data_IF_637516707927
#
_entry.id   IF_637516707927
#
_cell.length_a   1.000
_cell.length_b   1.000
_cell.length_c   1.000
_cell.angle_alpha   90.00
_cell.angle_beta   90.00
_cell.angle_gamma   90.00
#
_symmetry.space_group_name_H-M   'P 1'
#
loop_
_entity.id
_entity.type
_entity.pdbx_description
1 polymer ?
#
# COMPACT_ATOMS: atom_id res chain seq x y z
N UNK A 1 -30.56 -40.23 28.41
CA UNK A 1 -32.08 -39.56 28.09
C UNK A 1 -31.77 -38.35 27.62
N UNK A 2 -32.16 -38.09 26.33
CA UNK A 2 -32.51 -38.78 24.89
C UNK A 2 -31.54 -39.17 23.91
N UNK A 3 -31.85 -39.84 22.89
CA UNK A 3 -30.65 -39.92 21.51
C UNK A 3 -31.64 -39.96 19.99
N UNK A 4 -31.47 -40.40 18.82
CA UNK A 4 -30.06 -39.62 18.41
C UNK A 4 -30.68 -39.35 16.45
N UNK A 5 -30.41 -39.50 15.64
CA UNK A 5 -28.31 -39.71 15.29
C UNK A 5 -28.26 -38.48 14.37
N UNK A 6 -27.62 -38.41 13.60
CA UNK A 6 -26.46 -39.09 13.10
C UNK A 6 -26.74 -39.82 11.57
N UNK A 7 -26.55 -39.06 10.59
CA UNK A 7 -26.40 -39.68 9.26
C UNK A 7 -24.89 -39.36 8.27
N UNK A 8 -24.75 -40.65 8.15
CA UNK A 8 -23.21 -40.53 6.90
C UNK A 8 -23.53 -40.94 5.43
N UNK A 9 -23.37 -40.45 4.37
CA UNK A 9 -23.07 -41.53 2.83
C UNK A 9 -22.10 -41.13 2.29
N UNK A 10 -21.20 -41.68 2.17
CA UNK A 10 -20.28 -41.82 0.77
C UNK A 10 -19.87 -41.68 -0.31
N UNK A 11 -19.33 -41.45 -1.34
CA UNK A 11 -19.67 -41.60 -2.85
C UNK A 11 -18.53 -40.98 -3.58
N UNK A 12 -17.50 -41.72 -3.98
CA UNK A 12 -16.58 -41.56 -5.39
C UNK A 12 -15.66 -40.38 -5.30
N UNK A 13 -14.70 -40.86 -5.98
CA UNK A 13 -13.50 -39.64 -6.57
C UNK A 13 -13.51 -39.23 -7.63
N UNK A 14 -13.01 -37.72 -7.66
CA UNK A 14 -13.02 -37.37 -8.92
C UNK A 14 -11.25 -36.51 -8.74
N UNK A 15 -10.12 -36.94 -9.33
CA UNK A 15 -9.24 -36.30 -9.83
C UNK A 15 -9.17 -35.18 -10.59
N UNK A 16 -9.16 -34.11 -10.86
CA UNK A 16 -9.46 -33.10 -11.65
C UNK A 16 -8.39 -31.54 -11.46
N UNK A 17 -8.11 -31.13 -11.64
CA UNK A 17 -7.80 -29.76 -11.85
C UNK A 17 -7.97 -28.76 -10.92
N UNK A 18 -6.42 -29.10 -10.01
CA UNK A 18 -6.07 -27.68 -9.70
C UNK A 18 -4.98 -26.68 -10.11
N UNK A 19 -5.05 -26.97 -11.49
CA UNK A 19 -4.39 -26.49 -12.62
C UNK A 19 -5.15 -25.54 -13.13
N UNK A 20 -5.08 -24.02 -13.86
CA UNK A 20 -5.57 -23.20 -14.26
C UNK A 20 -6.39 -22.71 -13.32
N UNK A 21 -5.89 -21.49 -12.27
CA UNK A 21 -5.87 -20.69 -11.67
C UNK A 21 -5.80 -19.63 -12.51
N UNK A 22 -6.74 -19.76 -13.93
CA UNK A 22 -6.40 -18.58 -14.48
C UNK A 22 -6.07 -16.64 -13.97
N UNK A 23 -4.45 -16.01 -14.32
CA UNK A 23 -4.42 -15.09 -13.95
C UNK A 23 -5.34 -14.10 -14.42
N UNK A 24 -6.36 -13.78 -14.25
CA UNK A 24 -7.34 -12.39 -14.13
C UNK A 24 -6.49 -11.32 -13.33
N UNK A 25 -6.06 -10.09 -14.96
CA UNK A 25 -5.54 -8.83 -14.99
C UNK A 25 -6.51 -8.20 -13.05
N UNK A 26 -5.68 -7.85 -12.62
CA UNK A 26 -6.15 -7.36 -11.39
C UNK A 26 -6.78 -6.20 -11.69
N UNK A 27 -8.54 -6.43 -10.58
CA UNK A 27 -9.85 -5.32 -11.15
C UNK A 27 -9.24 -3.88 -11.12
N UNK A 28 -9.60 -3.48 -12.17
CA UNK A 28 -8.65 -1.65 -12.51
C UNK A 28 -10.44 -1.26 -12.83
N UNK A 29 -10.64 -0.62 -11.51
CA UNK A 29 -11.69 0.58 -11.31
C UNK A 29 -11.85 1.85 -12.02
N UNK A 30 -12.79 2.11 -12.06
CA UNK A 30 -13.02 4.04 -11.82
C UNK A 30 -12.91 4.66 -10.75
N UNK A 31 -11.59 4.82 -10.35
CA UNK A 31 -11.47 5.68 -9.39
C UNK A 31 -11.25 7.28 -9.71
N UNK A 32 -12.28 7.31 -8.86
CA UNK A 32 -13.04 9.33 -9.31
C UNK A 32 -11.39 10.18 -8.99
N UNK A 33 -10.26 9.87 -10.06
CA UNK A 33 -9.00 10.86 -9.76
C UNK A 33 -8.82 12.09 -11.04
N UNK A 34 -7.90 12.64 -10.39
CA UNK A 34 -7.66 13.46 -11.05
C UNK A 34 -6.76 13.15 -12.48
N UNK A 35 -7.20 14.28 -13.62
CA UNK A 35 -6.66 13.45 -15.19
C UNK A 35 -5.06 13.76 -14.92
N UNK A 36 -4.42 11.99 -15.11
CA UNK A 36 -3.32 11.93 -15.29
C UNK A 36 -2.46 12.79 -16.16
N UNK A 37 -1.66 14.02 -15.71
CA UNK A 37 -0.66 14.69 -16.48
C UNK A 37 0.82 13.77 -16.44
N UNK A 38 0.98 12.58 -16.20
CA UNK A 38 2.27 12.11 -17.01
C UNK A 38 1.73 10.50 -16.56
N UNK A 39 2.41 9.90 -18.04
CA UNK A 39 2.40 8.40 -18.06
C UNK A 39 3.73 7.84 -17.53
N UNK A 40 3.79 7.08 -16.94
CA UNK A 40 5.05 6.41 -16.21
C UNK A 40 5.35 4.92 -16.85
N UNK A 41 6.73 5.17 -18.06
CA UNK A 41 6.61 4.11 -18.87
C UNK A 41 7.51 3.41 -17.78
N UNK A 42 6.91 2.29 -18.06
CA UNK A 42 7.47 1.15 -17.10
C UNK A 42 9.29 0.54 -17.63
N UNK A 43 9.17 0.34 -19.37
CA UNK A 43 10.31 0.38 -19.76
C UNK A 43 12.01 1.14 -18.92
N UNK A 44 11.45 2.07 -18.52
CA UNK A 44 12.30 3.08 -17.99
C UNK A 44 12.60 2.92 -16.66
N UNK A 45 11.94 1.73 -16.16
CA UNK A 45 12.17 1.82 -14.71
C UNK A 45 13.11 0.86 -14.40
N UNK A 46 13.97 1.15 -13.71
CA UNK A 46 15.47 -0.12 -13.31
C UNK A 46 15.09 -0.79 -11.90
N UNK A 47 15.47 -2.19 -12.05
CA UNK A 47 15.31 -2.65 -10.67
C UNK A 47 15.82 -2.67 -9.49
N UNK A 48 15.33 -2.53 -8.43
CA UNK A 48 15.33 -2.45 -6.77
C UNK A 48 15.30 -0.14 -6.90
N UNK A 49 15.26 0.35 -7.62
CA UNK A 49 14.83 2.12 -8.00
C UNK A 49 13.83 2.43 -6.67
N UNK A 50 14.01 3.44 -6.24
CA UNK A 50 13.00 4.55 -5.56
C UNK A 50 12.62 5.64 -7.36
N UNK A 51 11.36 5.47 -7.57
CA UNK A 51 10.84 6.42 -8.91
C UNK A 51 9.86 7.49 -8.01
N UNK A 52 10.15 8.75 -7.78
CA UNK A 52 9.51 9.63 -7.48
C UNK A 52 8.16 10.36 -8.31
N UNK A 53 7.21 9.93 -7.90
CA UNK A 53 5.96 10.31 -8.62
C UNK A 53 5.95 11.56 -8.75
N UNK A 54 5.20 12.37 -9.66
CA UNK A 54 5.06 13.63 -9.76
C UNK A 54 3.63 14.27 -10.24
N UNK A 55 2.65 15.02 -9.88
CA UNK A 55 1.56 15.43 -9.76
C UNK A 55 0.43 14.18 -10.31
N UNK A 56 -0.14 14.52 -11.46
CA UNK A 56 -1.32 12.55 -11.64
C UNK A 56 -0.53 12.15 -12.22
N UNK A 57 0.07 10.59 -11.85
CA UNK A 57 0.91 9.87 -12.48
C UNK A 57 0.07 8.52 -12.60
N UNK A 58 0.26 7.73 -13.99
CA UNK A 58 -0.70 6.97 -14.29
C UNK A 58 0.51 5.84 -14.75
N UNK A 59 0.68 4.73 -14.32
CA UNK A 59 1.91 3.14 -15.00
C UNK A 59 1.13 3.16 -16.63
N UNK A 60 1.78 2.78 -17.83
CA UNK A 60 1.56 2.50 -18.72
C UNK A 60 0.72 0.87 -19.00
N UNK A 61 -0.08 0.89 -19.49
CA UNK A 61 -0.87 -0.12 -19.70
C UNK A 61 -0.64 -1.46 -20.06
N UNK A 62 0.76 -1.69 -19.84
CA UNK A 62 0.91 -3.12 -20.24
C UNK A 62 2.43 -3.50 -18.96
N UNK A 63 2.70 -2.45 -18.07
CA UNK A 63 3.38 -2.66 -16.99
C UNK A 63 3.77 -3.88 -16.62
N UNK A 64 4.98 -4.80 -16.48
CA UNK A 64 5.01 -5.52 -15.77
C UNK A 64 6.19 -5.08 -14.76
N UNK A 65 5.78 -5.32 -13.19
CA UNK A 65 6.24 -4.66 -12.44
C UNK A 65 7.00 -6.18 -11.60
N UNK A 66 6.39 -7.20 -12.33
CA UNK A 66 6.65 -8.39 -11.55
C UNK A 66 8.74 -8.72 -11.03
N UNK A 67 8.97 -8.94 -10.04
CA UNK A 67 10.08 -8.99 -9.74
C UNK A 67 11.17 -8.19 -10.18
N UNK A 68 10.82 -7.06 -9.94
CA UNK A 68 11.47 -5.58 -9.58
C UNK A 68 11.46 -4.79 -9.10
N UNK A 69 11.46 -5.25 -8.02
CA UNK A 69 11.43 -4.50 -6.50
C UNK A 69 11.66 -2.66 -6.39
N UNK A 70 11.02 -2.30 -7.83
CA UNK A 70 10.16 -1.09 -7.86
C UNK A 70 9.86 -0.24 -6.97
N UNK A 71 10.33 0.61 -6.15
CA UNK A 71 9.63 1.57 -5.05
C UNK A 71 8.91 2.78 -5.34
N UNK A 72 7.99 3.36 -5.22
CA UNK A 72 7.61 4.39 -5.54
C UNK A 72 7.14 5.62 -4.06
N UNK A 73 7.65 6.49 -4.17
CA UNK A 73 7.39 7.68 -3.41
C UNK A 73 6.98 8.74 -3.83
N UNK A 74 5.59 9.18 -2.72
CA UNK A 74 4.67 10.63 -3.13
C UNK A 74 5.00 11.24 -1.65
N UNK A 75 5.68 12.13 -2.29
CA UNK A 75 5.91 13.76 -1.46
C UNK A 75 6.10 15.06 -1.91
N UNK A 76 4.94 15.52 -2.60
CA UNK A 76 4.27 16.75 -2.71
C UNK A 76 2.87 16.96 -2.59
N UNK A 77 2.21 17.77 -2.45
CA UNK A 77 0.86 17.29 -2.61
C UNK A 77 0.25 17.42 -3.84
N UNK A 78 -1.15 17.25 -3.97
CA UNK A 78 -1.70 17.32 -5.60
C UNK A 78 -1.00 16.26 -6.18
N UNK A 79 -1.06 15.30 -5.30
CA UNK A 79 -0.29 13.96 -6.54
C UNK A 79 -1.05 12.74 -6.16
N UNK A 80 -0.86 11.55 -7.71
CA UNK A 80 -1.75 10.85 -7.33
C UNK A 80 -0.91 9.48 -8.43
N UNK A 81 -1.05 8.61 -7.68
CA UNK A 81 -0.19 7.31 -8.39
C UNK A 81 -1.16 5.85 -8.89
N UNK A 82 -1.66 6.04 -9.88
CA UNK A 82 -2.68 4.75 -10.72
C UNK A 82 -1.88 4.07 -11.22
N UNK A 83 -1.82 2.73 -10.75
CA UNK A 83 -0.57 1.98 -11.09
C UNK A 83 -1.74 0.59 -12.13
N UNK A 84 -2.91 1.03 -12.57
CA UNK A 84 -3.60 0.11 -13.88
C UNK A 84 -3.89 -1.16 -13.49
N UNK A 85 -4.27 -1.62 -12.23
CA UNK A 85 -3.90 -2.95 -12.16
C UNK A 85 -2.07 -3.80 -12.07
N UNK A 86 -1.40 -3.01 -12.50
CA UNK A 86 -0.36 -3.69 -12.47
C UNK A 86 0.48 -4.37 -11.28
N UNK A 87 1.21 -5.35 -11.08
CA UNK A 87 1.66 -6.50 -9.72
C UNK A 87 2.74 -5.89 -9.63
N UNK A 88 3.17 -4.93 -8.65
CA UNK A 88 4.28 -4.84 -8.04
C UNK A 88 4.60 -5.99 -7.18
N UNK A 89 6.28 -6.80 -7.50
CA UNK A 89 6.48 -8.00 -6.64
C UNK A 89 8.33 -7.51 -6.24
N UNK A 90 8.59 -8.20 -5.01
CA UNK A 90 9.67 -7.57 -5.05
C UNK A 90 10.20 -9.05 -5.57
N UNK A 91 12.05 -8.99 -5.73
CA UNK A 91 12.79 -10.49 -6.18
C UNK A 91 13.42 -10.83 -5.05
N UNK A 92 13.41 -12.08 -5.60
CA UNK A 92 14.39 -13.06 -4.87
C UNK A 92 15.37 -12.66 -3.85
N UNK A 93 16.06 -12.14 -4.77
CA UNK A 93 17.05 -11.23 -4.23
C UNK A 93 17.30 -9.83 -3.35
N UNK A 94 16.16 -9.54 -2.98
CA UNK A 94 15.79 -8.41 -2.17
C UNK A 94 15.38 -8.71 -0.74
N UNK A 95 15.58 -9.43 0.11
CA UNK A 95 15.16 -9.63 1.39
C UNK A 95 15.02 -8.41 2.10
N UNK A 96 15.32 -7.05 1.48
CA UNK A 96 14.62 -5.57 2.31
C UNK A 96 13.08 -5.52 2.95
N UNK A 97 13.05 -5.55 4.23
CA UNK A 97 11.93 -5.16 4.48
C UNK A 97 11.21 -3.55 4.30
N UNK A 98 11.44 -2.81 3.44
CA UNK A 98 10.91 -1.71 2.39
C UNK A 98 9.56 -1.71 1.78
N UNK A 99 8.94 -1.04 1.88
CA UNK A 99 7.67 -0.58 1.42
C UNK A 99 7.52 -0.26 -0.36
N UNK A 100 6.43 -1.07 -0.88
CA UNK A 100 6.31 -0.59 -2.54
C UNK A 100 5.88 0.74 -2.77
N UNK A 101 4.90 1.70 -1.94
CA UNK A 101 4.45 2.47 -2.00
C UNK A 101 4.72 3.30 -0.58
N UNK A 102 5.31 4.65 -0.41
CA UNK A 102 5.90 5.63 0.78
C UNK A 102 5.09 6.84 0.30
N UNK A 103 4.23 7.57 1.11
CA UNK A 103 3.91 8.60 1.11
C UNK A 103 4.36 9.29 2.24
N UNK A 104 5.21 10.12 2.33
CA UNK A 104 6.04 10.96 2.97
C UNK A 104 6.64 12.64 2.53
N UNK A 105 6.51 13.44 3.32
CA UNK A 105 7.34 14.60 3.31
C UNK A 105 8.40 14.69 3.19
N UNK A 106 9.21 15.67 2.02
CA UNK A 106 10.38 15.79 1.99
C UNK A 106 11.03 16.53 3.53
N UNK A 107 10.23 16.98 3.77
CA UNK A 107 10.60 18.27 5.51
C UNK A 107 9.55 18.34 6.17
N UNK A 108 9.97 18.55 7.13
CA UNK A 108 8.36 19.02 8.26
C UNK A 108 7.67 20.06 7.94
N UNK A 109 6.81 19.69 7.00
CA UNK A 109 5.66 20.25 5.79
C UNK A 109 4.61 19.45 5.56
N UNK A 110 3.31 19.82 5.55
CA UNK A 110 1.68 18.94 5.40
C UNK A 110 2.49 18.58 3.61
N UNK A 111 1.63 17.57 3.32
CA UNK A 111 1.35 17.10 1.84
C UNK A 111 -0.11 16.70 2.09
N UNK A 112 -0.63 17.17 0.99
CA UNK A 112 -1.98 17.12 1.11
C UNK A 112 -2.74 16.81 -0.21
N UNK A 113 -3.88 16.45 -0.69
CA UNK A 113 -4.47 15.74 -1.78
C UNK A 113 -3.67 14.75 -2.29
N UNK A 114 -3.32 13.53 -1.59
CA UNK A 114 -2.28 12.36 -2.58
C UNK A 114 -3.54 11.00 -2.63
N UNK A 115 -3.84 10.37 -3.87
CA UNK A 115 -4.33 9.33 -3.87
C UNK A 115 -3.79 7.88 -4.76
N UNK A 116 -3.65 6.66 -3.98
CA UNK A 116 -2.90 5.97 -4.51
C UNK A 116 -4.10 4.79 -5.31
N UNK A 117 -3.98 4.45 -6.21
CA UNK A 117 -5.48 3.54 -7.07
C UNK A 117 -4.69 2.79 -7.74
N UNK A 118 -5.88 1.45 -7.69
CA UNK A 118 -5.92 0.58 -8.32
C UNK A 118 -3.88 -0.44 -8.62
N UNK A 119 -3.18 -0.53 -7.31
CA UNK A 119 -1.96 -0.89 -7.18
C UNK A 119 -2.22 -2.43 -6.78
N UNK A 120 -1.67 -3.37 -7.62
CA UNK A 120 -1.89 -4.97 -6.30
C UNK A 120 -0.15 -5.27 -6.36
N UNK A 121 0.19 -4.83 -4.84
CA UNK A 121 1.62 -5.45 -4.13
C UNK A 121 1.96 -6.80 -3.82
N UNK A 122 2.99 -7.30 -4.16
CA UNK A 122 3.18 -8.96 -3.05
C UNK A 122 4.62 -8.59 -3.16
N UNK A 123 5.09 -9.38 -1.57
CA UNK A 123 5.95 -9.97 -0.88
C UNK A 123 6.79 -8.82 -0.52
N UNK A 124 6.73 -7.18 -0.50
CA UNK A 124 7.27 -6.15 0.40
C UNK A 124 7.16 -6.64 1.65
N UNK A 125 8.28 -5.54 2.47
CA UNK A 125 7.79 -4.95 3.45
C UNK A 125 6.37 -4.29 4.20
N UNK A 126 5.83 -3.91 3.60
CA UNK A 126 4.43 -3.43 3.62
C UNK A 126 3.89 -2.89 1.67
N UNK A 127 2.68 -3.23 1.59
CA UNK A 127 2.30 -2.16 -0.05
C UNK A 127 1.88 -1.26 0.41
N UNK A 128 1.84 -0.49 1.44
CA UNK A 128 1.85 1.46 1.44
C UNK A 128 2.58 1.42 3.10
N UNK A 129 2.98 2.67 3.25
CA UNK A 129 3.86 3.01 4.07
C UNK A 129 3.31 4.58 4.05
N UNK A 130 2.47 5.13 5.09
CA UNK A 130 2.13 6.61 5.21
C UNK A 130 3.26 7.55 6.29
N UNK A 131 3.60 8.27 6.37
CA UNK A 131 4.37 8.78 7.53
C UNK A 131 4.59 10.29 7.47
N UNK A 132 4.74 11.03 8.50
CA UNK A 132 5.32 12.09 8.61
C UNK A 132 7.21 11.72 8.44
N UNK A 133 7.62 13.50 7.85
CA UNK A 133 9.10 13.26 8.07
C UNK A 133 10.09 13.03 8.98
N UNK A 134 9.62 13.82 9.94
CA UNK A 134 10.10 12.79 11.55
C UNK A 134 9.36 12.13 12.08
N UNK A 135 10.27 11.88 13.13
CA UNK A 135 9.64 10.47 14.13
C UNK A 135 9.15 11.27 15.25
N UNK A 136 8.38 10.61 16.07
CA UNK A 136 7.35 11.19 17.03
C UNK A 136 8.33 11.67 18.19
N UNK A 137 9.44 10.91 18.42
CA UNK A 137 10.17 11.24 19.63
C UNK A 137 11.09 12.28 19.46
N UNK A 138 11.14 12.51 18.32
CA UNK A 138 12.02 13.87 17.46
C UNK A 138 11.50 15.32 17.10
N UNK A 139 10.00 14.98 17.16
CA UNK A 139 8.36 15.98 17.18
C UNK A 139 8.47 16.32 18.39
N UNK A 140 8.73 15.61 19.37
CA UNK A 140 7.97 15.62 20.72
C UNK A 140 9.37 16.66 21.79
N UNK A 141 10.70 16.00 20.63
CA UNK A 141 11.80 16.24 21.88
C UNK A 141 12.35 17.71 21.38
N UNK A 142 11.57 18.40 19.83
CA UNK A 142 11.79 20.02 19.48
C UNK A 142 10.58 20.72 19.95
N UNK A 143 9.87 19.49 20.70
CA UNK A 143 8.41 21.15 21.44
C UNK A 143 7.20 21.09 20.76
N UNK A 144 7.35 19.88 19.52
CA UNK A 144 6.06 19.62 18.65
C UNK A 144 5.22 18.92 19.77
N UNK A 145 4.84 19.77 20.58
CA UNK A 145 3.72 18.69 21.87
C UNK A 145 1.86 19.21 21.47
N UNK A 146 2.05 20.54 20.98
CA UNK A 146 0.40 20.87 20.52
C UNK A 146 0.02 20.29 19.41
N UNK A 147 -1.08 19.54 19.82
CA UNK A 147 -1.72 18.96 18.42
C UNK A 147 -2.33 19.77 17.71
N UNK A 148 -2.31 21.36 17.50
CA UNK A 148 -3.00 22.00 16.23
C UNK A 148 -1.52 22.04 15.24
N UNK A 149 -0.50 22.25 16.08
CA UNK A 149 1.02 22.54 15.19
C UNK A 149 1.34 21.60 14.26
N UNK A 150 0.94 19.82 15.43
CA UNK A 150 1.13 19.08 15.07
C UNK A 150 0.55 18.37 13.77
N UNK A 151 -0.47 18.72 13.59
CA UNK A 151 -1.73 18.53 12.38
C UNK A 151 -1.50 19.37 11.14
N UNK A 152 -1.03 20.83 11.74
CA UNK A 152 -0.59 21.40 10.06
C UNK A 152 0.42 20.93 9.47
N UNK A 153 1.72 20.42 9.95
CA UNK A 153 2.87 19.56 9.63
C UNK A 153 2.07 17.94 9.48
N UNK A 154 1.38 17.52 9.29
CA UNK A 154 0.52 16.19 8.84
C UNK A 154 0.68 16.00 7.66
N UNK A 155 0.90 14.75 7.11
CA UNK A 155 0.37 14.66 5.83
C UNK A 155 -1.36 13.90 5.80
N UNK A 156 -2.14 14.78 4.86
CA UNK A 156 -3.71 14.85 5.32
C UNK A 156 -4.28 14.45 3.99
N UNK A 157 -5.61 14.17 4.03
CA UNK A 157 -6.69 13.96 3.02
C UNK A 157 -5.61 13.10 1.54
N UNK A 158 -5.75 11.89 2.50
CA UNK A 158 -5.03 10.57 1.70
C UNK A 158 -6.00 9.74 1.12
N UNK A 159 -5.94 9.19 -0.04
CA UNK A 159 -6.93 7.75 -0.35
C UNK A 159 -6.35 7.13 -0.81
N UNK A 160 -7.08 5.63 -0.87
CA UNK A 160 -6.45 4.81 -1.29
C UNK A 160 -7.25 3.63 -1.44
N UNK A 161 -7.31 3.39 -2.89
CA UNK A 161 -8.44 3.18 -3.74
C UNK A 161 -8.37 1.52 -4.04
N UNK A 162 -8.66 0.60 -4.15
CA UNK A 162 -8.77 -1.08 -4.91
C UNK A 162 -7.12 -1.52 -4.71
N UNK A 163 -6.42 -1.10 -3.68
CA UNK A 163 -4.58 -1.44 -3.47
C UNK A 163 -5.52 -2.31 -3.06
N UNK A 164 -3.89 -3.98 -3.21
CA UNK A 164 -3.90 -5.23 -2.74
C UNK A 164 -2.28 -5.18 -1.86
N UNK A 165 -2.61 -5.53 -0.47
CA UNK A 165 -1.49 -6.62 -0.32
C UNK A 165 -0.97 -8.05 -0.22
N UNK A 166 -0.29 -8.33 -0.13
CA UNK A 166 0.14 -9.90 -0.28
C UNK A 166 1.16 -10.35 0.66
N UNK A 167 1.54 -11.54 0.25
CA UNK A 167 2.50 -11.77 1.40
C UNK A 167 3.68 -11.06 2.07
N UNK A 168 2.93 -9.56 2.96
CA UNK A 168 3.94 -8.47 3.03
C UNK A 168 4.80 -9.36 4.34
N UNK A 169 6.32 -8.99 4.24
CA UNK A 169 7.07 -9.39 5.35
C UNK A 169 6.84 -8.61 6.77
N UNK A 170 6.53 -7.68 7.13
CA UNK A 170 5.24 -6.72 8.33
C UNK A 170 4.12 -6.65 7.83
N UNK A 171 3.80 -5.65 8.16
CA UNK A 171 2.05 -5.10 8.09
C UNK A 171 1.83 -4.85 6.50
N UNK A 172 0.74 -5.58 5.79
CA UNK A 172 0.00 -5.09 4.34
C UNK A 172 0.14 -3.54 4.22
N UNK A 173 -0.58 -2.93 5.41
CA UNK A 173 -0.56 -1.57 5.20
C UNK A 173 -0.07 -0.83 6.90
N UNK A 174 0.52 0.41 6.35
CA UNK A 174 1.31 1.04 7.44
C UNK A 174 1.05 2.22 7.73
N UNK A 175 -0.36 3.03 8.46
CA UNK A 175 -0.28 4.52 8.99
C UNK A 175 0.40 4.81 9.96
N UNK A 176 1.45 5.98 10.31
CA UNK A 176 2.61 6.17 11.47
C UNK A 176 1.53 7.76 11.50
N UNK A 177 2.21 7.89 12.66
CA UNK A 177 1.99 8.63 13.79
C UNK A 177 2.33 10.42 13.05
N UNK A 178 0.90 11.34 13.12
CA UNK A 178 0.65 12.59 12.76
C UNK A 178 0.66 12.54 11.13
N UNK A 179 -0.02 11.57 10.94
CA UNK A 179 -1.04 11.20 9.94
C UNK A 179 -2.30 11.48 10.14
N UNK A 180 -2.99 11.93 9.46
CA UNK A 180 -4.40 12.41 9.24
C UNK A 180 -5.77 11.83 8.22
N UNK A 181 -6.56 12.07 7.93
CA UNK A 181 -7.26 11.88 6.99
C UNK A 181 -7.21 10.96 5.62
N UNK A 182 -6.77 9.60 6.54
CA UNK A 182 -6.47 8.50 5.45
C UNK A 182 -7.80 7.73 5.33
N UNK A 183 -8.07 7.50 4.07
CA UNK A 183 -9.25 6.66 3.62
C UNK A 183 -8.69 5.33 2.66
N UNK A 184 -9.74 4.44 2.64
CA UNK A 184 -9.39 2.91 2.16
C UNK A 184 -10.39 2.35 1.74
N UNK A 185 -10.77 2.44 0.24
CA UNK A 185 -11.96 1.81 -0.45
C UNK A 185 -11.59 0.41 -1.31
N UNK A 186 -12.06 -0.72 -1.36
CA UNK A 186 -11.96 -1.89 -1.81
C UNK A 186 -10.27 -2.47 -1.48
N UNK A 187 -10.02 -1.95 -0.45
CA UNK A 187 -8.38 -2.49 0.00
C UNK A 187 -8.41 -4.28 0.34
N UNK A 188 -7.80 -5.00 -0.12
CA UNK A 188 -7.43 -6.49 0.34
C UNK A 188 -5.97 -6.41 0.88
N UNK A 189 -5.81 -7.60 1.99
CA UNK A 189 -4.98 -7.78 2.72
C UNK A 189 -4.61 -9.13 3.03
N UNK A 190 -3.61 -9.99 2.16
CA UNK A 190 -3.76 -11.22 2.97
C UNK A 190 -2.09 -11.85 2.98
N UNK A 191 -1.88 -12.84 3.93
CA UNK A 191 -0.85 -13.18 4.23
C UNK A 191 0.53 -12.19 4.61
N UNK A 192 -0.01 -11.32 5.65
CA UNK A 192 0.60 -9.89 6.05
C UNK A 192 1.77 -11.18 7.51
N UNK A 193 2.84 -10.88 7.52
CA UNK A 193 3.83 -11.53 8.36
C UNK A 193 3.60 -10.87 9.73
N UNK A 194 3.16 -9.82 10.08
CA UNK A 194 2.21 -9.34 11.41
C UNK A 194 1.08 -9.05 11.25
N UNK A 195 0.55 -7.99 10.55
CA UNK A 195 -0.63 -7.88 10.84
C UNK A 195 -1.46 -7.21 9.62
N UNK A 196 -2.59 -7.28 9.15
CA UNK A 196 -3.14 -6.97 8.09
C UNK A 196 -3.19 -4.81 8.00
N UNK A 197 -3.46 -4.15 8.52
CA UNK A 197 -3.50 -3.30 9.30
C UNK A 197 -2.34 -2.73 10.23
N UNK A 198 -1.53 -1.39 10.17
CA UNK A 198 -1.64 -1.05 11.52
C UNK A 198 -1.99 1.10 11.08
N UNK A 199 -2.67 1.48 12.21
CA UNK A 199 -2.81 2.85 12.45
C UNK A 199 -1.55 2.84 14.24
N UNK A 200 -0.85 3.30 13.56
CA UNK A 200 0.41 3.65 15.20
C UNK A 200 -0.07 5.02 15.66
N UNK A 201 -0.10 4.24 16.82
CA UNK A 201 -0.32 5.70 17.99
C UNK A 201 0.42 5.10 19.05
N UNK A 202 1.51 5.99 18.98
CA UNK A 202 2.75 6.35 19.93
C UNK A 202 2.31 6.88 20.77
N UNK A 203 1.74 6.31 22.05
CA UNK A 203 1.00 6.97 23.31
C UNK A 203 1.93 7.67 23.77
N UNK A 204 2.41 8.84 23.56
CA UNK A 204 3.40 9.84 24.32
C UNK A 204 3.09 10.00 26.04
N UNK A 205 3.78 8.87 26.59
CA UNK A 205 4.23 8.95 28.30
C UNK A 205 4.96 10.55 28.54
N UNK A 206 4.08 11.56 28.64
CA UNK A 206 5.30 12.05 28.96
C UNK A 206 5.07 12.74 30.81
#
# INVERSE_FOLDING_TARGET
>A
MTACEGVLFSGSSAHSSLDNADLKQPLIIDAKLPKATTTIDCAQLTPKQIFKVKGHSVLSASCDLTAKSIRFELNDSHSSLDCQGTLLSTRADDASKVSAIIIKPKTDSAIEDITVANCHVDGYGHALHIRQYSQPNQRYARGLIDPAANRALAPSDIRVINVSSQNSINSGMFVGDHVHGVSFDKVRIQNAGTVGYIWNLVAAIM
#
